data_IF_241555324174
#
_entry.id   IF_241555324174
#
_cell.length_a   1.000
_cell.length_b   1.000
_cell.length_c   1.000
_cell.angle_alpha   90.00
_cell.angle_beta   90.00
_cell.angle_gamma   90.00
#
_symmetry.space_group_name_H-M   'P 1'
#
loop_
_entity.id
_entity.type
_entity.pdbx_description
1 polymer ?
#
# COMPACT_ATOMS: atom_id res chain seq x y z
N UNK A 1 -51.61 21.85 16.30
CA UNK A 1 -51.13 20.28 16.74
C UNK A 1 -50.32 19.83 15.83
N UNK A 2 -49.42 19.66 16.11
CA UNK A 2 -47.91 18.85 15.13
C UNK A 2 -47.85 17.96 15.56
N UNK A 3 -48.38 16.51 15.42
CA UNK A 3 -48.41 15.14 15.45
C UNK A 3 -46.42 14.86 15.50
N UNK A 4 -45.59 14.60 16.26
CA UNK A 4 -44.31 14.60 15.62
C UNK A 4 -44.05 12.63 15.47
N UNK A 5 -44.23 12.01 14.85
CA UNK A 5 -44.22 10.22 14.52
C UNK A 5 -42.94 9.92 15.14
N UNK A 6 -42.25 10.49 16.22
CA UNK A 6 -40.90 9.76 16.04
C UNK A 6 -40.83 7.91 15.80
N UNK A 7 -40.30 7.81 14.91
CA UNK A 7 -40.03 6.64 14.71
C UNK A 7 -38.77 6.11 15.48
N UNK A 8 -39.06 5.27 16.16
CA UNK A 8 -38.37 4.03 17.08
C UNK A 8 -37.37 3.50 16.21
N UNK A 9 -36.05 3.85 15.99
CA UNK A 9 -35.01 2.78 15.60
C UNK A 9 -35.29 1.41 15.86
N UNK A 10 -35.49 0.73 14.57
CA UNK A 10 -35.83 -0.31 14.97
C UNK A 10 -34.29 -1.50 14.79
N UNK A 11 -33.91 -2.26 16.01
CA UNK A 11 -32.85 -2.51 15.66
C UNK A 11 -32.42 -3.69 14.47
N UNK A 12 -31.09 -3.59 14.79
CA UNK A 12 -30.77 -4.28 13.04
C UNK A 12 -30.85 -6.16 13.36
N UNK A 13 -31.33 -6.95 12.64
CA UNK A 13 -31.61 -7.97 12.75
C UNK A 13 -30.34 -8.62 12.75
N UNK A 14 -30.53 -10.20 13.02
CA UNK A 14 -29.12 -10.56 13.32
C UNK A 14 -28.70 -11.40 11.91
N UNK A 15 -29.36 -11.16 10.95
CA UNK A 15 -29.20 -10.59 9.26
C UNK A 15 -28.72 -9.71 9.17
N UNK A 16 -28.72 -8.58 9.44
CA UNK A 16 -28.57 -7.50 9.15
C UNK A 16 -26.86 -7.52 9.29
N UNK A 17 -26.75 -7.49 10.82
CA UNK A 17 -25.74 -7.67 11.43
C UNK A 17 -24.07 -9.06 11.20
N UNK A 18 -25.04 -9.96 10.40
CA UNK A 18 -23.92 -11.30 9.78
C UNK A 18 -23.48 -11.08 8.16
N UNK A 19 -24.47 -9.78 7.22
CA UNK A 19 -24.16 -9.30 6.02
C UNK A 19 -23.85 -8.42 6.20
N UNK A 20 -23.65 -7.05 7.24
CA UNK A 20 -22.79 -6.68 7.66
C UNK A 20 -21.19 -6.54 7.94
N UNK A 21 -21.18 -7.86 8.88
CA UNK A 21 -19.69 -8.40 9.07
C UNK A 21 -19.14 -9.34 7.75
N UNK A 22 -19.75 -10.52 7.01
CA UNK A 22 -19.26 -10.29 5.87
C UNK A 22 -19.14 -9.59 4.52
N UNK A 23 -19.52 -8.24 4.99
CA UNK A 23 -18.94 -7.11 3.93
C UNK A 23 -17.62 -6.37 4.69
N UNK A 24 -17.74 -6.30 5.96
CA UNK A 24 -16.25 -5.43 6.43
C UNK A 24 -15.38 -6.56 6.26
N UNK A 25 -15.66 -7.81 6.62
CA UNK A 25 -14.73 -9.26 6.12
C UNK A 25 -14.27 -9.13 4.69
N UNK A 26 -14.84 -8.76 3.67
CA UNK A 26 -14.98 -8.78 2.28
C UNK A 26 -14.21 -8.04 1.98
N UNK A 27 -14.42 -6.08 2.65
CA UNK A 27 -14.11 -5.09 2.52
C UNK A 27 -12.70 -4.99 3.23
N UNK A 28 -12.52 -5.52 4.27
CA UNK A 28 -11.09 -5.28 4.83
C UNK A 28 -10.38 -6.32 5.20
N UNK A 29 -10.70 -7.42 4.94
CA UNK A 29 -10.41 -8.81 5.22
C UNK A 29 -10.05 -9.37 6.58
N UNK A 30 -8.85 -9.25 6.72
CA UNK A 30 -8.42 -9.88 8.38
C UNK A 30 -7.33 -8.35 8.98
N UNK A 31 -8.04 -7.15 8.58
CA UNK A 31 -6.87 -5.62 8.83
C UNK A 31 -6.42 -6.06 9.74
N UNK A 32 -7.92 -5.78 11.21
CA UNK A 32 -8.12 -6.01 12.50
C UNK A 32 -7.13 -6.84 12.74
N UNK A 33 -7.20 -8.29 12.76
CA UNK A 33 -5.84 -9.34 13.15
C UNK A 33 -4.65 -9.02 12.83
N UNK A 34 -4.52 -8.37 11.36
CA UNK A 34 -3.29 -8.18 11.10
C UNK A 34 -2.71 -7.13 11.40
N UNK A 35 -3.31 -6.10 11.99
CA UNK A 35 -2.57 -5.03 12.90
C UNK A 35 -2.75 -5.41 14.41
N UNK A 36 -3.54 -5.65 15.05
CA UNK A 36 -3.35 -6.49 16.53
C UNK A 36 -1.91 -7.20 16.61
N UNK A 37 -1.99 -8.21 15.57
CA UNK A 37 -0.55 -8.93 15.29
C UNK A 37 0.36 -7.93 15.20
N UNK A 38 0.50 -7.00 14.15
CA UNK A 38 1.54 -6.07 14.21
C UNK A 38 2.37 -5.49 15.29
N UNK A 39 1.12 -4.86 15.94
CA UNK A 39 1.18 -4.15 17.38
C UNK A 39 1.80 -5.07 18.53
N UNK A 40 1.17 -6.31 18.80
CA UNK A 40 2.39 -7.47 19.52
C UNK A 40 3.32 -7.46 19.13
N UNK A 41 4.05 -7.97 17.52
CA UNK A 41 4.92 -7.71 17.51
C UNK A 41 6.05 -6.85 17.68
N UNK A 42 5.66 -5.61 17.05
CA UNK A 42 6.38 -3.98 17.68
C UNK A 42 6.46 -4.04 19.25
N UNK A 43 5.84 -4.33 19.90
CA UNK A 43 5.90 -4.47 21.78
C UNK A 43 6.69 -5.55 21.81
N UNK A 44 6.70 -6.71 20.93
CA UNK A 44 8.11 -7.62 21.31
C UNK A 44 9.38 -7.31 21.11
N UNK A 45 9.10 -6.70 19.98
CA UNK A 45 10.60 -5.88 19.39
C UNK A 45 11.11 -4.71 20.33
N UNK A 46 10.54 -3.72 20.62
CA UNK A 46 10.81 -2.71 21.68
C UNK A 46 11.01 -3.65 22.77
N UNK A 47 10.57 -4.70 24.03
CA UNK A 47 11.16 -5.56 24.84
C UNK A 47 12.51 -5.38 24.48
N UNK A 48 12.54 -6.59 23.10
CA UNK A 48 14.05 -7.29 23.17
C UNK A 48 15.22 -6.08 23.05
N UNK A 49 15.09 -5.05 22.05
CA UNK A 49 15.47 -3.70 21.62
C UNK A 49 15.86 -3.09 23.78
N UNK A 50 14.78 -2.96 24.17
CA UNK A 50 15.20 -2.86 25.74
C UNK A 50 16.20 -3.25 25.91
N UNK A 51 16.31 -4.67 26.24
CA UNK A 51 17.14 -6.08 26.98
C UNK A 51 18.78 -5.96 26.38
N UNK A 52 18.34 -5.09 24.59
CA UNK A 52 20.03 -4.87 24.21
C UNK A 52 19.94 -6.43 23.32
N UNK A 53 18.77 -7.24 23.09
CA UNK A 53 18.91 -7.97 21.91
C UNK A 53 18.39 -7.30 20.55
N UNK A 54 19.11 -7.29 19.94
CA UNK A 54 19.19 -6.24 18.48
C UNK A 54 19.19 -6.89 17.62
N UNK A 55 19.25 -8.35 17.27
CA UNK A 55 18.98 -9.31 16.57
C UNK A 55 17.21 -10.17 16.80
N UNK A 56 17.20 -10.22 17.86
CA UNK A 56 15.71 -10.64 18.66
C UNK A 56 14.60 -9.68 18.07
N UNK A 57 15.03 -8.44 18.65
CA UNK A 57 14.32 -6.81 18.12
C UNK A 57 13.88 -7.25 16.08
N UNK A 58 15.14 -7.20 15.72
CA UNK A 58 14.99 -7.29 14.14
C UNK A 58 14.13 -8.19 13.51
N UNK A 59 14.21 -9.13 13.73
CA UNK A 59 13.49 -10.90 13.75
C UNK A 59 11.79 -10.62 14.02
N UNK A 60 11.66 -9.83 15.16
CA UNK A 60 10.22 -8.99 15.16
C UNK A 60 9.64 -8.23 14.21
N UNK A 61 10.72 -7.18 13.48
CA UNK A 61 10.37 -6.45 12.96
C UNK A 61 10.20 -6.82 11.50
N UNK A 62 10.91 -7.91 11.22
CA UNK A 62 10.68 -8.68 9.92
C UNK A 62 9.76 -9.55 9.68
N UNK A 63 9.11 -10.15 10.85
CA UNK A 63 8.07 -10.51 11.30
C UNK A 63 6.90 -9.92 10.82
N UNK A 64 6.68 -8.26 11.49
CA UNK A 64 5.97 -7.77 10.85
C UNK A 64 5.54 -7.63 9.31
N UNK A 65 6.94 -7.29 8.72
CA UNK A 65 6.37 -7.08 7.50
C UNK A 65 6.41 -8.32 6.61
N UNK A 66 6.56 -9.78 7.40
CA UNK A 66 5.91 -10.77 6.43
C UNK A 66 4.32 -11.02 6.59
N UNK A 67 3.82 -10.42 7.13
CA UNK A 67 2.19 -9.84 7.57
C UNK A 67 1.39 -9.10 6.40
N UNK A 68 2.42 -8.52 5.88
CA UNK A 68 1.44 -7.28 4.73
C UNK A 68 1.62 -7.92 3.59
N UNK A 69 1.63 -9.43 3.25
CA UNK A 69 2.19 -10.19 2.33
C UNK A 69 1.07 -10.62 1.55
N UNK A 70 -0.19 -11.04 2.40
CA UNK A 70 -1.30 -11.68 2.12
C UNK A 70 -2.51 -11.56 1.30
N UNK A 71 -2.80 -9.81 1.23
CA UNK A 71 -4.14 -9.35 0.77
C UNK A 71 -3.58 -8.81 -0.62
N UNK A 72 -3.68 -9.25 -1.78
CA UNK A 72 -3.27 -8.27 -3.02
C UNK A 72 -4.07 -6.90 -3.54
N UNK A 73 -5.38 -7.01 -2.55
CA UNK A 73 -5.78 -5.78 -2.95
C UNK A 73 -5.66 -4.12 -2.31
N UNK A 74 -6.12 -3.28 -2.78
CA UNK A 74 -5.18 -1.97 -2.81
C UNK A 74 -5.73 -1.43 -1.31
N UNK A 75 -6.96 -1.99 -0.82
CA UNK A 75 -7.40 -1.88 0.46
C UNK A 75 -6.31 -2.46 1.55
N UNK A 76 -6.20 -3.66 1.15
CA UNK A 76 -4.76 -4.53 2.08
C UNK A 76 -3.73 -3.72 1.90
N UNK A 77 -3.47 -2.94 0.76
CA UNK A 77 -1.98 -2.41 1.05
C UNK A 77 -2.33 -1.33 1.85
N UNK A 78 -3.11 -0.41 1.97
CA UNK A 78 -3.32 0.30 2.83
C UNK A 78 -2.85 0.14 4.37
N UNK A 79 -3.42 -0.88 4.86
CA UNK A 79 -3.04 -1.70 6.24
C UNK A 79 -1.58 -2.32 6.16
N UNK A 80 -1.02 -2.95 4.92
CA UNK A 80 -0.05 -3.46 4.88
C UNK A 80 0.85 -2.09 4.50
N UNK A 81 1.07 -0.81 4.60
CA UNK A 81 1.88 0.36 4.45
C UNK A 81 1.66 0.97 6.04
N UNK A 82 0.77 0.77 6.74
CA UNK A 82 0.55 1.17 8.26
C UNK A 82 1.74 -0.09 8.82
N UNK A 83 1.64 -1.21 8.42
CA UNK A 83 2.12 -1.94 9.27
C UNK A 83 3.87 -2.22 8.77
N UNK A 84 3.95 -1.82 7.85
CA UNK A 84 5.60 -1.87 7.36
C UNK A 84 5.73 -0.39 8.08
N UNK A 85 5.32 0.96 7.79
CA UNK A 85 5.62 1.99 8.66
C UNK A 85 5.91 1.96 10.12
N UNK A 86 5.26 1.30 11.55
CA UNK A 86 5.51 0.56 12.01
C UNK A 86 6.51 -0.27 12.31
N UNK A 87 7.01 -1.06 11.16
CA UNK A 87 7.81 -2.46 11.31
C UNK A 87 9.65 -1.38 11.18
N UNK A 88 9.32 -0.15 10.41
CA UNK A 88 10.26 0.57 9.87
C UNK A 88 10.98 1.58 10.78
N UNK A 89 9.72 1.95 12.12
CA UNK A 89 9.90 3.14 12.98
C UNK A 89 11.15 2.83 14.25
N UNK A 90 12.04 2.88 13.95
CA UNK A 90 13.55 3.11 14.73
C UNK A 90 14.11 2.36 14.45
N UNK A 91 13.74 1.37 13.13
CA UNK A 91 15.16 0.93 12.30
C UNK A 91 16.59 1.25 12.24
N UNK A 92 16.31 2.72 11.77
CA UNK A 92 17.88 3.00 12.39
C UNK A 92 18.80 2.59 13.97
N UNK A 93 17.98 2.92 14.64
CA UNK A 93 18.54 2.57 15.89
C UNK A 93 18.16 0.89 16.19
N UNK A 94 17.89 -0.26 15.70
CA UNK A 94 17.85 -1.38 16.05
C UNK A 94 19.69 -1.86 14.99
N UNK A 95 19.29 -1.09 13.64
CA UNK A 95 20.13 -1.56 12.70
C UNK A 95 21.45 -0.99 13.06
N UNK A 96 21.96 0.19 13.61
CA UNK A 96 23.17 0.58 14.13
C UNK A 96 23.81 -0.45 15.22
N UNK A 97 23.05 -1.84 15.63
CA UNK A 97 23.72 -2.45 16.81
C UNK A 97 24.08 -3.72 16.16
N UNK A 98 23.78 -4.05 14.86
CA UNK A 98 24.00 -4.93 14.40
C UNK A 98 25.04 -5.03 13.88
N UNK A 99 25.84 -6.62 13.99
CA UNK A 99 27.21 -7.36 13.18
C UNK A 99 27.24 -7.23 11.96
N UNK A 100 28.27 -7.33 11.28
CA UNK A 100 28.09 -7.69 9.71
C UNK A 100 26.99 -8.70 8.73
N UNK A 101 27.71 -9.93 9.84
CA UNK A 101 26.51 -11.05 9.35
C UNK A 101 25.23 -10.98 9.90
N UNK A 102 24.85 -10.44 10.53
CA UNK A 102 23.47 -9.66 11.41
C UNK A 102 22.67 -9.11 10.09
N UNK A 103 23.77 -7.97 9.87
CA UNK A 103 23.25 -6.76 8.55
C UNK A 103 23.08 -7.76 6.87
N UNK A 104 23.72 -9.20 6.79
CA UNK A 104 23.34 -9.33 5.69
C UNK A 104 22.56 -10.46 5.58
N UNK A 105 22.56 -11.14 6.72
CA UNK A 105 20.83 -11.79 7.05
C UNK A 105 20.07 -11.24 6.97
N UNK A 106 19.23 -10.31 7.58
CA UNK A 106 18.80 -8.87 7.31
C UNK A 106 18.27 -8.68 5.85
N UNK A 107 19.59 -8.14 5.07
CA UNK A 107 19.57 -8.01 3.81
C UNK A 107 18.83 -8.48 3.00
N UNK A 108 19.19 -9.90 3.23
CA UNK A 108 18.44 -11.50 2.52
C UNK A 108 17.42 -11.53 2.80
N UNK A 109 16.83 -11.49 4.02
CA UNK A 109 15.49 -12.07 4.63
C UNK A 109 14.47 -10.77 3.60
N UNK A 110 15.10 -9.02 3.63
CA UNK A 110 14.54 -8.58 3.52
C UNK A 110 14.14 -8.47 1.76
N UNK A 111 15.48 -8.97 1.18
CA UNK A 111 14.94 -8.85 -0.37
C UNK A 111 14.36 -10.12 -0.65
N UNK A 112 14.27 -11.37 0.05
CA UNK A 112 13.21 -12.03 -0.34
C UNK A 112 11.97 -11.63 0.31
N UNK A 113 11.37 -11.21 1.40
CA UNK A 113 9.93 -10.30 1.63
C UNK A 113 9.69 -9.74 0.30
N UNK A 114 10.87 -8.99 -0.04
CA UNK A 114 10.39 -8.28 -1.19
C UNK A 114 10.15 -8.17 -2.63
N UNK A 115 10.76 -9.64 -2.37
CA UNK A 115 10.16 -10.54 -4.27
C UNK A 115 9.12 -11.12 -4.05
N UNK A 116 8.60 -11.52 -3.15
CA UNK A 116 7.52 -12.15 -2.76
C UNK A 116 5.86 -10.98 -2.61
N UNK A 117 6.68 -9.80 -2.21
CA UNK A 117 4.96 -9.16 -2.51
C UNK A 117 4.40 -8.76 -4.30
N UNK A 118 3.17 -8.94 -3.91
CA UNK A 118 2.76 -8.33 -5.39
C UNK A 118 2.99 -6.40 -6.05
N UNK A 119 3.19 -6.59 -6.51
CA UNK A 119 3.75 -5.46 -8.20
C UNK A 119 2.41 -4.54 -7.78
N UNK A 120 2.39 -3.25 -7.65
CA UNK A 120 1.06 -2.46 -8.24
C UNK A 120 0.20 -3.04 -9.57
N UNK A 121 0.97 -3.59 -10.11
CA UNK A 121 0.30 -4.27 -11.80
C UNK A 121 -1.15 -5.27 -10.96
N UNK A 122 -0.05 -6.40 -10.31
CA UNK A 122 -1.11 -7.35 -9.91
C UNK A 122 -1.99 -6.65 -9.13
N UNK A 123 -1.76 -6.03 -8.02
CA UNK A 123 -2.79 -5.42 -6.95
C UNK A 123 -3.95 -4.79 -8.18
N UNK A 124 -3.82 -3.83 -9.11
CA UNK A 124 -4.87 -3.66 -10.25
C UNK A 124 -5.54 -4.50 -10.04
N UNK A 125 -5.42 -5.68 -11.19
CA UNK A 125 -5.48 -6.96 -11.68
C UNK A 125 -6.51 -7.75 -10.83
N UNK A 126 -5.92 -7.83 -9.16
CA UNK A 126 -7.23 -8.18 -8.29
C UNK A 126 -8.22 -7.39 -7.94
N UNK A 127 -7.71 -6.10 -7.84
CA UNK A 127 -9.76 -5.30 -7.53
C UNK A 127 -10.12 -5.05 -9.13
N UNK A 128 -9.56 -5.16 -10.24
CA UNK A 128 -10.25 -5.40 -11.14
C UNK A 128 -11.02 -6.58 -11.10
N UNK A 129 -10.45 -7.64 -10.75
CA UNK A 129 -11.17 -9.12 -10.71
C UNK A 129 -12.46 -9.13 -9.76
N UNK A 130 -12.11 -8.73 -8.25
CA UNK A 130 -12.95 -8.69 -7.09
C UNK A 130 -14.02 -7.34 -7.44
N UNK A 131 -13.81 -5.98 -7.86
CA UNK A 131 -14.86 -5.26 -8.34
C UNK A 131 -15.97 -6.12 -9.42
N UNK A 132 -15.23 -6.58 -10.47
CA UNK A 132 -16.04 -6.97 -11.87
C UNK A 132 -17.48 -8.53 -11.27
N UNK A 133 -16.01 -8.84 -9.87
CA UNK A 133 -17.71 -10.36 -9.25
C UNK A 133 -18.13 -9.69 -8.44
N UNK A 134 -18.18 -8.66 -8.22
CA UNK A 134 -19.26 -7.78 -6.96
C UNK A 134 -20.03 -7.39 -7.84
N UNK A 135 -19.59 -6.47 -8.64
CA UNK A 135 -21.17 -6.45 -10.13
C UNK A 135 -21.57 -6.99 -10.57
N UNK A 136 -21.05 -8.41 -10.65
CA UNK A 136 -21.74 -9.09 -11.34
C UNK A 136 -23.10 -10.36 -10.29
N UNK A 137 -22.39 -10.38 -9.49
CA UNK A 137 -22.85 -11.22 -8.12
C UNK A 137 -24.45 -9.77 -7.64
N UNK A 138 -24.10 -8.82 -7.67
CA UNK A 138 -24.64 -7.63 -7.15
C UNK A 138 -26.20 -7.20 -8.15
N UNK A 139 -25.77 -7.47 -9.62
CA UNK A 139 -26.26 -7.00 -10.60
C UNK A 139 -27.26 -8.66 -10.89
N UNK A 140 -27.39 -9.56 -10.21
CA UNK A 140 -28.26 -10.58 -10.48
C UNK A 140 -29.89 -10.41 -9.75
N UNK A 141 -29.54 -9.71 -8.86
CA UNK A 141 -31.08 -9.54 -8.28
C UNK A 141 -31.18 -8.04 -8.42
N UNK A 142 -32.16 -7.62 -9.07
CA UNK A 142 -32.88 -6.16 -9.25
C UNK A 142 -33.02 -5.32 -7.88
N UNK A 143 -33.67 -6.12 -6.65
CA UNK A 143 -33.39 -5.35 -5.85
C UNK A 143 -32.45 -5.04 -4.71
N UNK A 144 -31.65 -5.89 -4.96
CA UNK A 144 -30.39 -5.85 -4.41
C UNK A 144 -29.45 -4.46 -5.34
N UNK A 145 -29.18 -4.53 -6.69
CA UNK A 145 -28.70 -3.40 -7.57
C UNK A 145 -29.64 -2.20 -7.37
N UNK A 146 -30.71 -2.51 -7.12
CA UNK A 146 -31.62 -0.86 -7.05
C UNK A 146 -31.14 -0.17 -5.52
N UNK A 147 -31.07 -1.40 -4.43
CA UNK A 147 -30.44 -0.64 -3.34
C UNK A 147 -29.39 -0.45 -3.38
N UNK A 148 -28.24 -1.11 -3.81
CA UNK A 148 -27.09 -0.61 -4.12
C UNK A 148 -27.00 0.76 -5.20
N UNK A 149 -27.57 1.04 -5.96
CA UNK A 149 -27.28 2.28 -6.61
C UNK A 149 -28.23 3.31 -5.58
N UNK A 150 -29.04 3.39 -4.69
CA UNK A 150 -29.37 3.73 -3.91
C UNK A 150 -28.52 4.48 -2.97
N UNK A 151 -28.36 3.90 -2.44
CA UNK A 151 -27.35 3.62 -1.13
C UNK A 151 -25.38 4.14 -2.29
N UNK A 152 -25.21 4.11 -3.09
CA UNK A 152 -24.09 4.55 -3.80
C UNK A 152 -24.39 6.35 -4.11
N UNK A 153 -25.70 7.00 -4.41
CA UNK A 153 -25.93 7.95 -5.23
C UNK A 153 -25.52 9.24 -3.99
N UNK A 154 -25.03 10.17 -4.58
CA UNK A 154 -24.53 11.73 -3.89
C UNK A 154 -25.97 12.56 -4.00
N UNK A 155 -26.33 11.81 -5.24
CA UNK A 155 -28.04 12.70 -5.92
C UNK A 155 -28.83 11.89 -6.62
N UNK A 156 -30.03 12.41 -6.46
CA UNK A 156 -30.97 11.89 -7.44
C UNK A 156 -30.87 11.50 -9.10
N UNK A 157 -29.91 12.66 -9.56
CA UNK A 157 -29.56 12.63 -10.86
C UNK A 157 -28.73 11.20 -11.42
N UNK A 158 -27.82 11.08 -10.56
CA UNK A 158 -26.89 9.75 -10.99
C UNK A 158 -27.58 8.46 -10.60
N UNK A 159 -28.55 8.55 -9.83
CA UNK A 159 -28.94 7.18 -9.94
C UNK A 159 -30.11 6.85 -10.72
N UNK A 160 -30.81 8.08 -10.99
CA UNK A 160 -31.67 7.88 -12.18
C UNK A 160 -30.52 7.25 -13.57
N UNK A 161 -29.45 8.00 -13.62
CA UNK A 161 -28.47 7.81 -14.55
C UNK A 161 -28.26 6.25 -14.85
N UNK A 162 -27.74 5.50 -13.80
CA UNK A 162 -27.31 4.30 -13.15
C UNK A 162 -28.63 3.23 -13.58
N UNK A 163 -29.78 3.28 -13.08
CA UNK A 163 -30.52 3.03 -12.98
C UNK A 163 -30.71 2.13 -14.74
N UNK A 164 -30.65 3.22 -15.55
CA UNK A 164 -30.67 3.52 -16.60
C UNK A 164 -29.94 2.66 -17.75
N UNK A 165 -28.78 2.44 -17.39
CA UNK A 165 -27.26 1.98 -17.76
C UNK A 165 -27.25 0.40 -17.86
N UNK A 166 -27.10 -0.28 -18.75
CA UNK A 166 -26.72 -1.85 -18.69
C UNK A 166 -25.53 -2.01 -18.08
N UNK A 167 -25.78 -3.33 -17.56
CA UNK A 167 -24.94 -3.84 -16.71
C UNK A 167 -23.52 -3.85 -17.23
N UNK A 168 -23.48 -4.90 -18.46
CA UNK A 168 -23.09 -4.90 -19.63
C UNK A 168 -21.89 -3.24 -20.17
N UNK A 169 -22.88 -2.16 -20.07
CA UNK A 169 -22.12 -1.07 -19.97
C UNK A 169 -21.12 -0.60 -19.14
N UNK A 170 -21.32 -1.02 -18.04
CA UNK A 170 -21.09 -0.47 -16.43
C UNK A 170 -19.67 -1.29 -16.46
N UNK A 171 -19.64 -2.59 -17.01
CA UNK A 171 -18.24 -3.51 -16.71
C UNK A 171 -17.54 -2.87 -18.11
N UNK A 172 -17.76 -2.65 -18.95
CA UNK A 172 -17.02 -2.10 -20.01
C UNK A 172 -16.35 -1.12 -19.68
N UNK A 173 -16.84 -0.19 -18.51
CA UNK A 173 -16.36 1.55 -18.40
C UNK A 173 -15.29 0.84 -16.95
N UNK A 174 -15.44 0.06 -16.04
CA UNK A 174 -14.98 -1.19 -15.24
C UNK A 174 -13.33 -1.39 -15.81
N UNK A 175 -13.67 -2.33 -16.44
CA UNK A 175 -12.50 -2.95 -17.77
C UNK A 175 -11.70 -1.83 -18.36
N UNK A 176 -12.45 -0.34 -18.93
CA UNK A 176 -11.60 0.48 -19.54
C UNK A 176 -10.73 1.14 -18.56
N UNK A 177 -11.29 1.47 -17.24
CA UNK A 177 -10.77 2.12 -16.34
C UNK A 177 -9.30 1.37 -15.46
N UNK A 178 -9.41 -0.11 -15.27
CA UNK A 178 -8.16 -0.70 -15.07
C UNK A 178 -7.30 -1.05 -16.17
N UNK A 179 -7.49 -1.68 -17.44
CA UNK A 179 -6.24 -1.66 -18.43
C UNK A 179 -5.85 -0.19 -18.59
N UNK A 180 -6.53 1.10 -18.33
CA UNK A 180 -5.77 2.18 -18.25
C UNK A 180 -4.74 2.73 -17.25
N UNK A 181 -5.30 2.03 -16.30
CA UNK A 181 -4.29 2.05 -14.48
C UNK A 181 -3.10 1.39 -14.89
N UNK A 182 -4.03 0.01 -15.34
CA UNK A 182 -2.24 -0.84 -15.07
C UNK A 182 -1.36 -0.53 -16.44
N UNK A 183 -1.75 0.00 -17.72
CA UNK A 183 -0.76 0.34 -18.59
C UNK A 183 -0.07 1.88 -18.12
N UNK A 184 -0.72 2.57 -17.19
CA UNK A 184 -0.11 3.46 -16.57
C UNK A 184 1.12 2.79 -15.69
N UNK A 185 1.15 1.64 -14.79
CA UNK A 185 1.81 1.38 -13.51
C UNK A 185 2.81 0.59 -14.30
N UNK A 186 2.63 -0.09 -15.67
CA UNK A 186 3.84 -0.50 -16.43
C UNK A 186 4.57 0.78 -16.71
N UNK A 187 4.87 1.69 -16.83
CA UNK A 187 5.93 3.13 -17.29
C UNK A 187 6.71 3.14 -15.69
N UNK A 188 7.79 3.97 -15.52
CA UNK A 188 8.28 4.55 -14.42
C UNK A 188 7.03 5.51 -14.00
N UNK A 189 7.47 5.72 -12.63
CA UNK A 189 6.71 6.58 -11.51
C UNK A 189 5.87 7.75 -12.57
N UNK A 190 4.93 8.19 -12.64
CA UNK A 190 5.00 9.41 -12.31
C UNK A 190 3.30 10.09 -11.91
N UNK A 191 3.66 11.40 -11.51
CA UNK A 191 2.71 12.20 -10.75
C UNK A 191 1.50 12.68 -11.81
N UNK A 192 1.63 12.48 -13.35
CA UNK A 192 0.40 12.83 -13.74
C UNK A 192 0.00 11.19 -14.33
N UNK A 193 -1.42 12.18 -13.68
CA UNK A 193 -2.45 10.86 -13.83
C UNK A 193 -3.20 10.60 -14.93
N UNK A 194 -3.64 9.75 -15.54
CA UNK A 194 -4.24 9.28 -16.93
C UNK A 194 -6.00 9.84 -16.23
N UNK A 195 -6.35 10.95 -16.85
CA UNK A 195 -7.30 11.09 -16.95
C UNK A 195 -8.58 10.24 -17.85
N UNK A 196 -8.90 9.08 -17.07
CA UNK A 196 -9.99 8.12 -17.29
C UNK A 196 -11.21 8.68 -17.26
N UNK A 197 -12.32 8.68 -18.17
CA UNK A 197 -13.66 9.14 -18.33
C UNK A 197 -14.55 8.17 -17.95
N UNK A 198 -14.72 8.22 -16.75
CA UNK A 198 -15.69 6.91 -15.83
C UNK A 198 -16.89 7.23 -15.58
N UNK A 199 -18.01 6.39 -15.70
CA UNK A 199 -19.09 6.41 -15.30
C UNK A 199 -19.44 6.58 -14.12
N UNK A 200 -20.77 7.19 -13.66
CA UNK A 200 -20.85 7.44 -12.01
C UNK A 200 -20.54 6.21 -10.86
N UNK A 201 -21.34 4.95 -11.53
CA UNK A 201 -20.64 3.92 -10.58
C UNK A 201 -19.49 3.62 -10.72
N UNK A 202 -18.10 3.28 -11.98
CA UNK A 202 -17.41 2.98 -11.80
C UNK A 202 -16.71 4.02 -10.61
N UNK A 203 -17.03 5.57 -10.89
CA UNK A 203 -16.34 6.03 -10.05
C UNK A 203 -16.30 6.16 -8.43
N UNK A 204 -18.12 5.92 -8.27
CA UNK A 204 -18.26 5.32 -6.83
C UNK A 204 -17.26 4.04 -6.13
N UNK A 205 -17.11 3.02 -6.91
CA UNK A 205 -16.99 1.95 -6.46
C UNK A 205 -15.22 1.85 -6.39
N UNK A 206 -14.25 2.45 -7.20
CA UNK A 206 -13.19 2.73 -7.40
C UNK A 206 -12.99 3.73 -6.45
N UNK A 207 -13.26 5.03 -6.37
CA UNK A 207 -13.02 5.98 -5.25
C UNK A 207 -11.78 6.92 -5.65
N UNK A 208 -11.23 7.77 -5.25
CA UNK A 208 -10.11 8.22 -5.26
C UNK A 208 -8.88 7.38 -5.34
N UNK A 209 -8.32 6.87 -6.34
CA UNK A 209 -7.37 6.12 -6.12
C UNK A 209 -5.80 7.02 -6.46
N UNK A 210 -5.67 8.01 -6.41
CA UNK A 210 -4.55 8.69 -6.41
C UNK A 210 -3.62 9.01 -5.77
N UNK A 211 -3.25 8.49 -4.86
CA UNK A 211 -2.18 8.21 -3.82
C UNK A 211 -2.24 6.70 -4.14
N UNK A 212 -2.54 5.72 -4.49
CA UNK A 212 -2.01 4.38 -4.17
C UNK A 212 -1.02 3.78 -4.81
N UNK A 213 -0.65 4.37 -5.75
CA UNK A 213 0.81 3.89 -7.01
C UNK A 213 1.65 4.99 -5.65
N UNK A 214 1.74 6.50 -5.42
CA UNK A 214 2.77 7.07 -4.83
C UNK A 214 2.93 6.06 -3.61
N UNK A 215 1.42 5.79 -2.86
CA UNK A 215 2.38 5.44 -1.59
C UNK A 215 2.80 3.79 -1.74
N UNK A 216 2.28 2.76 -2.82
CA UNK A 216 3.21 2.30 -2.96
C UNK A 216 4.67 2.17 -3.64
N UNK A 217 4.69 2.54 -4.33
CA UNK A 217 5.96 3.18 -4.86
C UNK A 217 6.81 3.62 -3.45
N UNK A 218 6.86 5.07 -3.23
CA UNK A 218 7.54 4.81 -1.72
C UNK A 218 7.57 3.97 -0.43
N UNK A 219 6.74 3.19 -0.42
CA UNK A 219 7.04 2.04 0.18
C UNK A 219 8.19 1.41 -0.45
N UNK A 220 7.81 1.06 -1.56
CA UNK A 220 8.86 0.08 -2.06
C UNK A 220 10.58 0.75 -2.02
N UNK A 221 10.20 2.23 -2.39
CA UNK A 221 11.78 2.88 -2.37
C UNK A 221 12.30 2.65 -0.52
N UNK A 222 11.39 3.06 0.32
CA UNK A 222 11.89 3.12 2.00
C UNK A 222 12.59 1.27 1.89
N UNK A 223 11.76 0.00 1.58
CA UNK A 223 12.13 -1.22 1.73
C UNK A 223 13.92 -1.51 1.04
N UNK A 224 14.20 -1.07 -0.19
CA UNK A 224 15.08 -0.86 -1.28
C UNK A 224 16.02 -0.20 -0.49
N UNK A 225 15.77 0.81 0.15
CA UNK A 225 16.70 1.84 0.35
C UNK A 225 17.18 1.14 1.76
N UNK A 226 16.67 0.61 2.56
CA UNK A 226 16.51 -0.02 3.43
C UNK A 226 17.99 -1.58 3.89
N UNK A 227 17.57 -2.17 2.47
CA UNK A 227 18.30 -3.60 2.03
C UNK A 227 19.58 -3.10 1.55
N UNK A 228 19.64 -1.96 0.91
CA UNK A 228 20.93 -1.08 0.72
C UNK A 228 22.03 -0.52 1.66
N UNK A 229 20.94 -0.23 2.90
CA UNK A 229 21.96 0.72 3.84
C UNK A 229 22.52 -0.66 4.81
N UNK A 230 21.56 -1.81 4.92
CA UNK A 230 22.10 -2.96 5.49
C UNK A 230 23.28 -3.40 5.38
N UNK A 231 23.36 -3.49 4.04
CA UNK A 231 24.55 -4.13 2.82
C UNK A 231 25.33 -2.99 2.97
N UNK A 232 25.57 -1.94 3.06
CA UNK A 232 26.42 -1.10 3.17
C UNK A 232 26.91 -0.84 4.84
N UNK A 233 25.73 -1.02 5.47
CA UNK A 233 26.88 -0.81 6.77
C UNK A 233 27.43 -2.19 7.09
N UNK A 234 27.24 -3.52 6.75
CA UNK A 234 27.99 -4.94 7.00
C UNK A 234 29.23 -4.81 5.77
N UNK A 235 29.59 -3.89 4.58
CA UNK A 235 30.89 -3.76 4.28
C UNK A 235 31.50 -2.35 4.80
N UNK A 236 30.81 -1.84 5.70
CA UNK A 236 31.82 -0.59 6.80
C UNK A 236 32.80 -1.51 7.79
N UNK A 237 31.37 -2.14 8.18
CA UNK A 237 32.02 -3.64 9.21
C UNK A 237 33.14 -4.05 9.30
N UNK A 238 32.87 -4.72 7.77
CA UNK A 238 34.00 -5.56 7.41
C UNK A 238 35.54 -4.96 6.23
N UNK A 239 35.21 -3.20 6.51
CA UNK A 239 36.28 -2.33 5.88
C UNK A 239 36.34 -3.25 4.32
N UNK A 240 35.35 -3.51 3.80
CA UNK A 240 34.87 -4.05 2.42
C UNK A 240 34.91 -2.83 0.93
N UNK A 241 34.86 -2.58 0.19
CA UNK A 241 34.12 -2.28 -1.10
C UNK A 241 33.03 -2.71 -1.38
N UNK A 242 32.14 -1.59 -1.74
CA UNK A 242 30.54 -2.28 -2.35
C UNK A 242 30.84 -3.47 -3.86
N UNK A 243 30.43 -4.34 -3.39
CA UNK A 243 30.40 -5.53 -4.50
C UNK A 243 28.92 -6.05 -5.64
N UNK A 244 28.48 -5.60 -4.87
CA UNK A 244 26.92 -5.95 -4.82
C UNK A 244 26.27 -4.61 -5.66
N UNK A 245 25.16 -5.20 -6.80
CA UNK A 245 24.69 -4.13 -7.55
C UNK A 245 23.68 -3.23 -7.00
N UNK A 246 23.20 -1.75 -7.04
CA UNK A 246 22.40 -1.69 -6.73
C UNK A 246 20.89 -1.74 -7.46
N UNK A 247 19.67 -1.52 -6.61
CA UNK A 247 18.66 -2.51 -7.19
C UNK A 247 17.79 -1.25 -7.94
N UNK A 248 16.97 -1.56 -8.98
CA UNK A 248 16.35 -0.79 -9.43
C UNK A 248 15.00 0.23 -8.94
N UNK A 249 15.65 1.38 -8.57
CA UNK A 249 14.51 2.64 -8.37
C UNK A 249 13.10 2.42 -8.81
N UNK A 250 12.36 2.80 -7.79
CA UNK A 250 10.49 2.39 -8.60
C UNK A 250 10.47 3.96 -8.51
N UNK A 251 11.18 4.76 -8.64
CA UNK A 251 10.57 6.21 -9.11
C UNK A 251 11.67 6.66 -10.40
N UNK A 252 12.75 5.86 -10.74
CA UNK A 252 13.45 6.08 -11.45
C UNK A 252 13.13 4.72 -12.75
N UNK A 253 14.06 5.21 -13.98
CA UNK A 253 13.75 4.15 -15.04
C UNK A 253 15.47 3.43 -15.32
N UNK A 254 15.72 3.49 -13.62
CA UNK A 254 17.38 2.32 -13.71
C UNK A 254 17.33 2.18 -11.91
N UNK A 255 19.30 1.66 -11.58
CA UNK A 255 19.38 1.30 -10.18
C UNK A 255 19.07 3.08 -9.41
N UNK A 256 19.01 2.54 -8.15
CA UNK A 256 19.13 3.42 -7.33
C UNK A 256 20.44 4.20 -8.05
N UNK A 257 20.89 5.94 -6.85
CA UNK A 257 21.64 6.56 -7.75
C UNK A 257 22.62 6.90 -6.23
N UNK A 258 23.39 6.95 -6.89
CA UNK A 258 24.88 6.92 -5.57
C UNK A 258 26.00 7.88 -6.12
N UNK A 259 26.26 8.94 -4.67
CA UNK A 259 27.10 9.60 -5.10
C UNK A 259 27.84 9.95 -3.57
N UNK A 260 29.14 9.84 -4.01
CA UNK A 260 30.54 9.62 -2.96
C UNK A 260 29.93 8.69 -2.15
N UNK A 261 29.19 8.55 -1.15
CA UNK A 261 29.08 7.48 -0.03
C UNK A 261 27.48 7.51 0.21
N UNK A 262 26.54 8.44 -0.37
CA UNK A 262 25.25 8.47 -0.01
C UNK A 262 24.60 7.59 -1.36
N UNK A 263 23.72 6.66 -1.13
CA UNK A 263 22.87 6.26 -2.23
C UNK A 263 21.45 6.34 -1.79
N UNK A 264 20.90 7.37 -2.83
CA UNK A 264 19.64 7.56 -2.83
C UNK A 264 18.61 7.10 -4.08
N UNK A 265 17.41 7.10 -3.97
CA UNK A 265 16.25 7.24 -4.89
C UNK A 265 16.03 8.57 -5.44
N UNK A 266 15.59 8.88 -6.81
CA UNK A 266 15.32 10.20 -7.26
C UNK A 266 14.31 11.01 -6.96
N UNK A 267 13.12 10.02 -6.29
CA UNK A 267 12.20 10.17 -5.39
C UNK A 267 11.07 10.84 -6.44
N UNK A 268 9.81 11.92 -5.84
CA UNK A 268 8.49 11.57 -6.57
C UNK A 268 8.78 12.44 -7.75
N UNK A 269 9.28 13.70 -7.79
CA UNK A 269 9.14 13.97 -9.10
C UNK A 269 10.04 13.43 -10.46
N UNK A 270 10.45 12.48 -10.04
CA UNK A 270 11.54 11.84 -11.17
C UNK A 270 12.75 12.32 -11.53
N UNK A 271 13.01 13.76 -10.02
CA UNK A 271 14.45 14.35 -10.88
C UNK A 271 15.23 13.84 -10.18
N UNK A 272 16.43 13.87 -11.03
CA UNK A 272 18.39 13.05 -9.85
C UNK A 272 18.09 15.26 -9.45
N UNK A 273 18.00 15.05 -8.06
CA UNK A 273 18.65 16.26 -7.86
C UNK A 273 20.16 16.28 -6.90
N UNK A 274 20.74 15.14 -7.27
CA UNK A 274 22.74 14.92 -6.82
C UNK A 274 22.49 14.31 -5.38
N UNK A 275 21.30 13.79 -4.75
CA UNK A 275 21.33 13.61 -3.43
C UNK A 275 20.66 14.61 -2.66
N UNK A 276 20.53 15.47 -2.98
CA UNK A 276 19.20 16.64 -2.41
C UNK A 276 18.22 16.20 -2.07
N UNK A 277 18.25 15.99 -0.48
CA UNK A 277 17.14 15.29 0.14
C UNK A 277 16.05 15.93 0.00
N UNK A 278 14.25 15.46 0.25
CA UNK A 278 13.10 16.13 -0.17
C UNK A 278 13.16 16.65 1.65
N UNK A 279 12.30 17.61 1.82
CA UNK A 279 12.27 18.35 2.83
C UNK A 279 12.30 17.53 4.12
N UNK A 280 10.93 15.95 3.75
CA UNK A 280 11.13 15.36 5.15
C UNK A 280 11.14 13.48 4.97
N UNK A 281 12.20 13.52 4.95
CA UNK A 281 12.96 12.32 3.97
C UNK A 281 11.94 11.08 5.06
N UNK A 282 11.24 11.17 6.27
CA UNK A 282 10.43 10.31 7.02
C UNK A 282 8.99 9.98 6.50
N UNK A 283 8.66 10.87 5.62
CA UNK A 283 7.47 11.81 5.23
C UNK A 283 6.96 12.33 4.12
N UNK A 284 7.68 11.12 3.48
CA UNK A 284 7.33 11.97 1.99
C UNK A 284 6.18 12.10 1.26
N UNK A 285 5.86 13.08 1.07
CA UNK A 285 4.87 13.49 -0.17
C UNK A 285 4.58 13.05 -2.17
N UNK A 286 3.85 12.70 -2.42
CA UNK A 286 3.41 12.71 -3.71
C UNK A 286 4.09 14.47 -4.78
N UNK A 287 4.16 15.31 -3.78
CA UNK A 287 4.24 16.77 -4.48
C UNK A 287 5.64 17.18 -4.15
N UNK A 288 6.43 16.21 -3.08
CA UNK A 288 7.69 16.47 -3.35
C UNK A 288 8.67 16.71 -4.16
N UNK A 289 9.58 17.49 -3.77
CA UNK A 289 11.06 17.64 -4.90
C UNK A 289 12.45 17.21 -4.34
N UNK A 290 13.10 16.65 -4.95
CA UNK A 290 14.52 16.12 -4.35
C UNK A 290 14.31 14.55 -3.94
N UNK A 291 15.37 14.00 -4.01
CA UNK A 291 15.88 12.55 -3.30
C UNK A 291 15.81 12.07 -2.11
N UNK A 292 15.22 10.57 -2.03
CA UNK A 292 14.96 9.75 -0.94
C UNK A 292 16.62 9.33 -0.43
N UNK A 293 17.43 9.87 0.32
CA UNK A 293 18.47 8.91 1.19
C UNK A 293 18.36 7.90 1.31
N UNK A 294 19.17 7.08 1.54
CA UNK A 294 18.90 5.51 1.90
C UNK A 294 19.04 6.06 3.52
N UNK A 295 19.15 5.45 4.55
CA UNK A 295 18.93 5.64 6.20
C UNK A 295 19.94 5.49 6.68
N UNK A 296 20.71 6.23 7.72
CA UNK A 296 22.39 5.82 7.96
C UNK A 296 22.15 4.75 8.97
N UNK A 297 23.15 3.94 9.16
CA UNK A 297 22.84 3.02 10.49
C UNK A 297 24.30 2.87 11.32
#
# INVERSE_FOLDING_TARGET
MIGGCSRTPTAPTPTDVAVTQAIIKDITGNAKGARDEARTLFSQSEALLAAGNYNGAMDKRLEMLSIRGQDPSTFGALTAYAIQQMAFSDLENVASHLDAPSCRKYAGQLTALDAKMPTHVAMLQADKARILQQLATRSRDPKIWKAMIADLGDTPRQQQALNKMPVSQIKGYIEKFYNARVNWALKPYSTKWVKIRVDPYTRLVIGDTSSDRFLWTDRKTERLLTIVALQQRADELEKKKRAWPLPTDPFGSGPLKEKAVLVYSVGPDAKDDGGKSVPNPKSVQDTDKGDIPAPTF
#
